data_IF_264000037604
#
_entry.id   IF_264000037604
#
_cell.length_a   1.000
_cell.length_b   1.000
_cell.length_c   1.000
_cell.angle_alpha   90.00
_cell.angle_beta   90.00
_cell.angle_gamma   90.00
#
_symmetry.space_group_name_H-M   'P 1'
#
loop_
_entity.id
_entity.type
_entity.pdbx_description
1 polymer ?
#
# COMPACT_ATOMS: atom_id res chain seq x y z
N UNK A 1 10.20 21.76 4.82
CA UNK A 1 10.01 20.42 4.80
C UNK A 1 11.03 20.03 5.05
N UNK A 2 11.06 18.78 5.88
CA UNK A 2 12.11 17.46 6.15
C UNK A 2 11.78 16.51 5.20
N UNK A 3 12.62 16.62 4.55
CA UNK A 3 12.97 15.20 3.71
C UNK A 3 13.73 14.29 4.67
N UNK A 4 12.85 13.16 4.99
CA UNK A 4 13.60 12.68 6.03
C UNK A 4 14.55 11.85 4.87
N UNK A 5 16.33 12.07 5.49
CA UNK A 5 17.45 11.33 4.88
C UNK A 5 17.61 10.06 5.57
N UNK A 6 17.35 8.78 4.28
CA UNK A 6 17.37 7.88 4.97
C UNK A 6 18.75 7.59 4.77
N UNK A 7 19.88 7.23 5.39
CA UNK A 7 21.05 6.88 4.75
C UNK A 7 21.08 5.05 4.31
N UNK A 8 20.70 4.58 5.19
CA UNK A 8 20.39 2.65 5.36
C UNK A 8 18.76 2.44 4.56
N UNK A 9 18.89 1.02 4.31
CA UNK A 9 17.58 0.67 4.14
C UNK A 9 16.97 0.06 5.72
N UNK A 10 15.32 0.29 5.56
CA UNK A 10 14.73 -0.14 6.94
C UNK A 10 14.16 -1.49 6.32
N UNK A 11 13.96 -2.25 7.91
CA UNK A 11 12.74 -3.18 7.76
C UNK A 11 11.46 -2.89 7.44
N UNK A 12 10.59 -3.16 6.56
CA UNK A 12 9.67 -2.82 5.41
C UNK A 12 8.29 -3.48 6.83
N UNK A 13 7.27 -2.30 6.88
CA UNK A 13 6.42 -2.98 7.50
C UNK A 13 4.90 -2.08 7.09
N UNK A 14 3.94 -3.10 7.57
CA UNK A 14 2.22 -2.67 7.06
C UNK A 14 2.19 -1.69 8.62
N UNK A 15 1.48 -0.14 8.15
CA UNK A 15 1.04 0.41 9.70
C UNK A 15 -0.35 0.97 9.18
N UNK A 16 -1.56 0.21 9.67
CA UNK A 16 -2.52 1.27 9.83
C UNK A 16 -3.02 2.00 10.70
N UNK A 17 -3.26 3.06 9.80
CA UNK A 17 -3.82 4.39 10.49
C UNK A 17 -4.94 4.76 9.21
N UNK A 18 -5.44 6.43 9.84
CA UNK A 18 -6.65 7.01 9.47
C UNK A 18 -5.75 8.39 8.14
N UNK A 19 -5.96 7.87 7.44
CA UNK A 19 -5.83 8.90 5.81
C UNK A 19 -6.94 9.98 5.92
N UNK A 20 -6.75 11.27 5.48
CA UNK A 20 -7.52 12.07 5.67
C UNK A 20 -8.38 12.16 4.50
N UNK A 21 -9.51 12.17 4.08
CA UNK A 21 -10.61 12.02 2.91
C UNK A 21 -11.15 14.00 2.57
N UNK A 22 -11.83 14.60 3.41
CA UNK A 22 -12.03 15.79 3.45
C UNK A 22 -12.94 16.48 4.63
N UNK A 23 -13.37 17.50 4.49
CA UNK A 23 -13.98 18.28 5.65
C UNK A 23 -15.58 17.93 5.61
N UNK A 24 -16.04 17.60 6.55
CA UNK A 24 -17.78 17.87 6.64
C UNK A 24 -18.04 18.88 6.48
N UNK A 25 -19.17 19.55 6.14
CA UNK A 25 -20.26 20.86 6.05
C UNK A 25 -20.05 21.58 7.48
N UNK A 26 -19.78 21.11 8.82
CA UNK A 26 -19.09 21.42 9.61
C UNK A 26 -17.43 21.89 10.29
N UNK A 27 -17.11 21.42 9.34
CA UNK A 27 -15.84 21.78 9.09
C UNK A 27 -14.71 21.03 10.08
N UNK A 28 -15.29 19.55 10.18
CA UNK A 28 -14.73 18.63 11.23
C UNK A 28 -13.45 17.70 9.59
N UNK A 29 -12.70 17.44 10.09
CA UNK A 29 -11.60 16.44 9.16
C UNK A 29 -12.60 14.95 9.44
N UNK A 30 -12.57 14.46 8.16
CA UNK A 30 -12.97 13.13 8.13
C UNK A 30 -12.11 12.31 7.74
N UNK A 31 -11.91 11.06 8.09
CA UNK A 31 -10.64 9.62 7.81
C UNK A 31 -11.41 8.89 7.36
N UNK A 32 -10.85 7.80 6.55
CA UNK A 32 -10.93 6.55 5.95
C UNK A 32 -10.00 5.88 6.73
N UNK A 33 -9.71 4.45 6.72
CA UNK A 33 -9.08 3.90 8.00
C UNK A 33 -7.91 2.60 6.73
N UNK A 34 -6.92 2.69 6.73
CA UNK A 34 -6.00 1.94 5.46
C UNK A 34 -5.00 1.34 6.16
N UNK A 35 -4.32 0.35 5.56
CA UNK A 35 -3.41 -0.19 5.39
C UNK A 35 -1.95 0.96 4.72
N UNK A 36 -0.98 0.58 5.04
CA UNK A 36 -0.36 1.36 4.78
C UNK A 36 1.51 0.67 4.78
N UNK A 37 1.74 0.60 3.04
CA UNK A 37 3.24 -0.06 3.34
C UNK A 37 4.42 0.93 3.68
N UNK A 38 5.53 0.53 4.23
CA UNK A 38 6.81 1.10 4.25
C UNK A 38 7.60 0.32 4.04
N UNK A 39 8.25 0.62 2.69
CA UNK A 39 9.15 0.31 1.96
C UNK A 39 10.17 0.52 2.96
N UNK A 40 10.91 -0.33 2.29
CA UNK A 40 12.56 -0.54 2.66
C UNK A 40 13.48 1.01 2.45
N UNK A 41 12.72 1.26 1.79
CA UNK A 41 13.44 3.10 1.13
C UNK A 41 12.63 3.98 1.96
N UNK A 42 11.62 3.63 2.74
CA UNK A 42 11.20 4.37 3.75
C UNK A 42 9.42 5.22 2.87
N UNK A 43 9.51 4.92 1.77
CA UNK A 43 8.24 5.67 0.65
C UNK A 43 7.00 5.00 1.39
N UNK A 44 5.85 5.57 1.45
CA UNK A 44 4.65 5.40 2.32
C UNK A 44 3.60 4.75 0.62
N UNK A 45 3.13 3.76 1.04
CA UNK A 45 2.64 3.21 -0.13
C UNK A 45 1.13 2.76 0.28
N UNK A 46 0.02 3.97 0.46
CA UNK A 46 -1.26 3.78 1.26
C UNK A 46 -2.08 3.06 0.08
N UNK A 47 -3.16 1.86 0.56
CA UNK A 47 -3.68 1.06 0.20
C UNK A 47 -4.88 1.72 0.05
N UNK A 48 -5.39 2.73 -0.54
CA UNK A 48 -6.66 3.64 -0.78
C UNK A 48 -7.74 2.84 -1.07
N UNK A 49 -8.87 3.48 -0.80
CA UNK A 49 -10.44 2.75 -0.58
C UNK A 49 -11.01 4.20 -2.25
N UNK A 50 -11.08 3.65 -2.89
CA UNK A 50 -11.27 4.40 -4.32
C UNK A 50 -12.82 5.24 -3.81
N UNK A 51 -13.50 3.94 -3.04
CA UNK A 51 -15.26 5.21 -2.75
C UNK A 51 -15.20 5.07 -1.30
N UNK A 52 -13.94 5.56 -0.33
CA UNK A 52 -13.98 6.67 0.52
C UNK A 52 -14.53 7.91 0.40
N UNK A 53 -14.25 8.43 -0.70
CA UNK A 53 -14.77 9.48 -1.12
C UNK A 53 -16.10 9.52 -1.09
N UNK A 54 -16.90 8.71 -1.33
CA UNK A 54 -18.44 8.13 -1.85
C UNK A 54 -18.94 8.07 -0.56
N UNK A 55 -18.75 7.39 0.68
CA UNK A 55 -19.05 7.07 2.01
C UNK A 55 -19.25 8.39 2.67
N UNK A 56 -20.52 8.31 3.81
CA UNK A 56 -21.61 9.23 3.98
C UNK A 56 -20.13 10.09 5.29
N UNK A 57 -20.49 11.02 5.81
CA UNK A 57 -19.94 11.89 6.27
C UNK A 57 -19.78 11.18 7.90
N UNK A 58 -20.83 10.22 8.24
CA UNK A 58 -21.38 9.47 9.36
C UNK A 58 -20.64 8.49 9.57
N UNK A 59 -20.48 7.75 8.62
CA UNK A 59 -19.58 6.39 8.03
C UNK A 59 -18.18 6.71 8.51
N UNK A 60 -17.62 8.07 8.25
CA UNK A 60 -16.40 8.27 7.93
C UNK A 60 -15.68 8.98 9.05
N UNK A 61 -17.15 9.78 10.00
CA UNK A 61 -16.82 9.87 11.18
C UNK A 61 -16.47 8.73 12.27
N UNK A 62 -17.56 7.75 12.34
CA UNK A 62 -17.23 6.50 12.82
C UNK A 62 -16.03 6.04 12.92
N UNK A 63 -14.95 6.45 11.69
CA UNK A 63 -13.72 5.90 11.61
C UNK A 63 -12.63 6.55 12.90
N UNK A 64 -13.25 7.67 13.15
CA UNK A 64 -12.89 7.94 14.82
C UNK A 64 -12.39 7.52 15.99
N UNK A 65 -13.85 6.59 15.62
CA UNK A 65 -14.25 6.10 17.15
C UNK A 65 -13.62 4.44 17.47
N UNK A 66 -12.96 4.88 18.93
CA UNK A 66 -12.10 3.81 19.30
C UNK A 66 -12.31 2.04 18.39
N UNK A 67 -13.96 1.80 18.95
CA UNK A 67 -14.20 0.35 18.62
C UNK A 67 -14.42 -0.01 17.17
N UNK A 68 -14.76 1.21 16.17
CA UNK A 68 -14.46 1.02 14.77
C UNK A 68 -13.53 1.04 14.09
N UNK A 69 -12.27 1.69 15.18
CA UNK A 69 -10.73 1.40 14.30
C UNK A 69 -10.37 0.13 15.15
N UNK A 70 -10.49 -0.38 16.00
CA UNK A 70 -10.09 -1.81 16.65
C UNK A 70 -10.51 -2.73 15.49
N UNK A 71 -12.08 -2.75 15.07
CA UNK A 71 -12.57 -4.22 14.36
C UNK A 71 -12.02 -3.71 12.75
N UNK A 72 -11.84 -2.27 12.09
CA UNK A 72 -11.25 -2.23 11.09
C UNK A 72 -10.32 -2.83 10.48
N UNK A 73 -9.23 -2.39 11.85
CA UNK A 73 -8.14 -2.36 11.93
C UNK A 73 -7.99 -3.91 12.04
N UNK A 74 -8.38 -4.79 12.84
CA UNK A 74 -7.98 -6.22 12.45
C UNK A 74 -8.34 -6.91 11.35
N UNK A 75 -9.41 -6.40 10.62
CA UNK A 75 -10.21 -7.26 9.12
C UNK A 75 -9.13 -6.83 8.38
N UNK A 76 -8.83 -6.00 8.27
CA UNK A 76 -7.15 -4.97 7.21
C UNK A 76 -6.10 -6.38 8.02
N UNK A 77 -6.29 -6.36 9.04
CA UNK A 77 -4.79 -7.47 9.37
C UNK A 77 -5.06 -8.35 9.30
N UNK A 78 -5.56 -8.82 9.31
CA UNK A 78 -6.49 -10.47 9.38
C UNK A 78 -6.30 -10.84 7.39
N UNK A 79 -6.57 -10.08 6.62
CA UNK A 79 -6.93 -10.06 5.02
C UNK A 79 -5.27 -9.74 4.79
N UNK A 80 -4.51 -8.73 5.04
CA UNK A 80 -2.92 -8.36 4.51
C UNK A 80 -2.12 -9.73 5.11
N UNK A 81 -2.21 -10.16 6.70
CA UNK A 81 -1.43 -11.95 6.82
C UNK A 81 -1.37 -12.70 6.11
N UNK A 82 -2.52 -13.08 5.16
CA UNK A 82 -2.62 -13.64 3.93
C UNK A 82 -1.27 -13.76 3.23
N UNK A 83 -1.01 -12.84 2.99
CA UNK A 83 -0.19 -12.44 1.78
C UNK A 83 1.37 -11.75 2.60
N UNK A 84 1.26 -11.08 3.42
CA UNK A 84 2.47 -10.48 4.09
C UNK A 84 2.70 -10.89 5.33
N UNK A 85 4.11 -11.37 5.84
CA UNK A 85 4.59 -12.18 7.07
C UNK A 85 5.41 -11.17 7.69
N UNK A 86 5.47 -9.65 7.08
CA UNK A 86 6.26 -8.76 8.40
C UNK A 86 5.53 -8.01 9.10
N UNK A 87 5.77 -7.28 9.96
CA UNK A 87 5.31 -6.34 10.73
C UNK A 87 3.97 -5.72 10.41
N UNK A 88 2.50 -6.39 10.94
CA UNK A 88 1.88 -5.19 11.17
C UNK A 88 0.92 -4.40 12.26
N UNK A 89 1.03 -3.72 12.20
CA UNK A 89 0.34 -2.95 13.55
C UNK A 89 -0.28 -1.74 13.30
N UNK A 90 -1.16 -1.48 13.73
CA UNK A 90 -2.10 -0.52 13.68
C UNK A 90 -2.05 0.53 14.80
N UNK A 91 -1.92 2.08 14.22
CA UNK A 91 -2.16 3.29 15.40
C UNK A 91 -3.52 4.16 14.86
N UNK A 92 -4.26 3.90 15.71
CA UNK A 92 -5.34 5.27 15.92
C UNK A 92 -5.34 6.57 15.93
N UNK A 93 -4.28 7.16 16.18
CA UNK A 93 -3.93 8.47 16.48
C UNK A 93 -2.68 9.08 15.25
N UNK A 94 -2.12 8.24 14.60
CA UNK A 94 -1.26 8.77 13.40
C UNK A 94 -2.40 8.91 12.18
N UNK A 95 -1.99 9.91 11.86
CA UNK A 95 -2.51 10.67 10.14
C UNK A 95 -2.02 10.60 9.36
N UNK A 96 -2.46 10.23 8.24
CA UNK A 96 -1.34 10.65 6.74
C UNK A 96 -2.32 11.26 5.76
N UNK A 97 -1.90 12.52 5.38
CA UNK A 97 -2.71 13.61 4.49
C UNK A 97 -1.96 13.07 3.09
N UNK A 98 -2.31 12.20 2.29
CA UNK A 98 -1.41 12.55 0.96
C UNK A 98 -1.91 13.80 0.35
N UNK A 99 -2.68 14.96 0.44
CA UNK A 99 -2.97 16.21 0.13
C UNK A 99 -2.06 17.40 0.28
N UNK A 100 -1.92 16.98 2.02
CA UNK A 100 -0.30 18.14 2.46
C UNK A 100 1.09 17.65 2.16
N UNK A 101 0.95 16.28 1.53
CA UNK A 101 2.61 15.84 1.07
C UNK A 101 4.15 16.27 1.70
N UNK A 102 3.30 16.09 3.45
CA UNK A 102 4.39 16.40 4.27
C UNK A 102 6.01 15.17 4.27
N UNK A 103 5.01 14.48 3.85
CA UNK A 103 6.33 13.12 3.68
C UNK A 103 5.79 12.22 2.44
N UNK A 104 6.89 11.60 1.58
CA UNK A 104 7.01 11.12 0.49
C UNK A 104 6.21 9.42 0.54
N UNK A 105 4.44 9.96 0.01
CA UNK A 105 3.68 9.23 -0.10
C UNK A 105 2.81 8.96 -1.40
N UNK A 106 2.82 7.49 -1.63
CA UNK A 106 2.05 7.32 -3.02
C UNK A 106 0.75 6.49 -2.56
N UNK A 107 -0.70 7.14 -2.99
CA UNK A 107 -1.66 6.25 -2.69
C UNK A 107 -1.80 5.68 -4.05
N UNK A 108 -2.35 4.45 -3.81
CA UNK A 108 -2.58 2.97 -4.57
C UNK A 108 -3.63 3.00 -4.51
N UNK A 109 -5.04 2.79 -5.53
CA UNK A 109 -6.51 2.69 -5.28
C UNK A 109 -6.73 0.90 -5.27
N UNK A 110 -7.48 0.58 -4.54
CA UNK A 110 -7.80 -0.69 -4.47
C UNK A 110 -6.92 -1.75 -4.99
N UNK A 111 -6.14 -1.98 -4.08
CA UNK A 111 -4.70 -2.81 -3.91
C UNK A 111 -5.65 -4.44 -3.65
N UNK A 112 -5.66 -5.27 -4.40
CA UNK A 112 -5.87 -6.30 -4.74
C UNK A 112 -4.64 -7.46 -4.77
N UNK A 113 -4.34 -7.85 -4.01
CA UNK A 113 -3.24 -9.17 -3.88
C UNK A 113 -3.52 -10.42 -4.98
N UNK A 114 -4.54 -10.68 -5.14
CA UNK A 114 -5.37 -11.91 -5.37
C UNK A 114 -5.39 -11.68 -7.59
N UNK A 115 -5.57 -10.58 -7.66
CA UNK A 115 -5.81 -10.15 -9.13
C UNK A 115 -4.43 -10.11 -9.87
N UNK A 116 -3.16 -10.43 -9.21
CA UNK A 116 -1.83 -9.94 -9.55
C UNK A 116 -1.44 -11.12 -10.75
N UNK A 117 -0.68 -10.66 -11.57
CA UNK A 117 0.35 -11.51 -12.45
C UNK A 117 1.91 -10.82 -12.27
N UNK A 118 2.95 -12.39 -12.82
CA UNK A 118 3.94 -11.61 -12.76
C UNK A 118 4.83 -12.19 -14.11
N UNK A 119 5.95 -11.25 -14.37
CA UNK A 119 6.82 -12.01 -15.27
C UNK A 119 8.53 -10.97 -14.82
N UNK A 120 9.12 -11.52 -15.36
CA UNK A 120 10.61 -11.09 -15.45
C UNK A 120 11.25 -10.47 -16.66
N UNK A 121 11.63 -9.22 -16.44
CA UNK A 121 12.20 -8.89 -17.27
C UNK A 121 13.65 -9.13 -17.08
N UNK A 122 13.97 -10.27 -18.71
CA UNK A 122 15.41 -11.20 -18.95
C UNK A 122 16.55 -10.20 -19.10
N UNK A 123 16.49 -8.62 -19.53
CA UNK A 123 17.80 -8.16 -19.67
C UNK A 123 18.39 -7.30 -18.66
N UNK A 124 16.94 -7.08 -17.23
CA UNK A 124 17.91 -6.57 -16.52
C UNK A 124 17.33 -7.25 -15.01
N UNK A 125 16.67 -8.83 -15.00
CA UNK A 125 16.81 -9.56 -13.79
C UNK A 125 15.69 -8.80 -12.91
N UNK A 126 14.74 -8.18 -13.36
CA UNK A 126 13.61 -7.33 -12.75
C UNK A 126 12.47 -8.43 -12.45
N UNK A 127 11.99 -8.43 -11.49
CA UNK A 127 10.67 -8.84 -11.61
C UNK A 127 9.69 -7.53 -11.04
N UNK A 128 8.43 -7.95 -12.42
CA UNK A 128 7.21 -7.30 -11.98
C UNK A 128 5.84 -8.01 -11.85
N UNK A 129 5.38 -7.47 -10.93
CA UNK A 129 4.68 -8.12 -10.23
C UNK A 129 3.36 -6.78 -10.14
N UNK A 130 2.35 -7.07 -11.33
CA UNK A 130 1.22 -6.44 -11.43
C UNK A 130 0.06 -6.74 -11.54
N UNK A 131 -0.67 -5.48 -11.37
CA UNK A 131 -2.57 -5.93 -11.41
C UNK A 131 -3.59 -4.48 -12.24
N UNK A 132 -3.68 -6.01 -13.34
CA UNK A 132 -4.60 -5.29 -14.49
C UNK A 132 -5.35 -4.58 -14.36
N UNK A 133 -6.03 -5.10 -13.16
CA UNK A 133 -7.38 -4.27 -13.11
C UNK A 133 -6.75 -2.76 -13.03
N UNK A 134 -6.18 -2.19 -11.50
CA UNK A 134 -6.06 -1.40 -10.66
C UNK A 134 -4.62 -0.76 -11.07
N UNK A 135 -4.58 -0.96 -12.72
CA UNK A 135 -3.15 -0.92 -13.20
C UNK A 135 -1.78 -0.18 -11.76
N UNK A 136 -1.18 -0.95 -10.97
CA UNK A 136 -0.54 -0.37 -10.04
C UNK A 136 0.61 -1.72 -10.39
N UNK A 137 1.94 -1.52 -9.69
CA UNK A 137 3.04 -2.74 -10.12
C UNK A 137 3.75 -2.31 -8.91
N UNK A 138 4.41 -3.84 -8.38
CA UNK A 138 5.65 -3.90 -7.57
C UNK A 138 6.55 -4.27 -8.59
N UNK A 139 8.05 -3.67 -8.25
CA UNK A 139 9.25 -4.40 -9.10
C UNK A 139 10.23 -4.60 -7.60
N UNK A 140 10.80 -5.56 -7.96
CA UNK A 140 11.89 -6.18 -7.52
C UNK A 140 13.30 -6.57 -8.28
N UNK A 141 14.35 -6.58 -8.12
CA UNK A 141 15.41 -7.44 -8.59
C UNK A 141 15.45 -9.09 -8.19
N UNK A 142 15.79 -9.73 -9.22
CA UNK A 142 15.49 -11.33 -8.57
C UNK A 142 16.84 -11.92 -7.26
N UNK A 143 16.30 -11.12 -6.72
CA UNK A 143 17.23 -11.61 -4.97
C UNK A 143 16.01 -12.00 -4.26
N UNK A 144 16.01 -12.95 -3.73
CA UNK A 144 14.86 -13.18 -2.96
C UNK A 144 14.87 -12.84 -1.32
N UNK A 145 16.08 -12.43 -0.85
CA UNK A 145 16.17 -11.56 0.33
C UNK A 145 15.39 -10.07 0.18
N UNK A 146 14.86 -9.72 -1.05
CA UNK A 146 13.97 -8.83 -0.83
C UNK A 146 12.58 -9.10 -0.28
N UNK A 147 12.08 -10.17 -1.44
CA UNK A 147 10.99 -11.16 -0.96
C UNK A 147 10.57 -11.48 0.52
N UNK A 148 11.54 -11.78 0.78
CA UNK A 148 11.94 -12.09 2.20
C UNK A 148 11.70 -10.85 3.17
N UNK A 149 12.25 -9.86 3.25
CA UNK A 149 12.69 -8.86 3.99
C UNK A 149 10.80 -8.07 4.20
N UNK A 150 9.85 -8.44 2.66
CA UNK A 150 8.47 -8.36 3.43
C UNK A 150 7.68 -8.96 3.65
N UNK A 151 8.31 -10.66 4.04
CA UNK A 151 7.53 -11.58 4.31
C UNK A 151 6.68 -12.11 2.91
N UNK A 152 7.10 -12.13 1.79
CA UNK A 152 5.93 -12.13 0.75
C UNK A 152 6.39 -13.28 -0.30
N UNK A 153 7.82 -14.24 0.07
CA UNK A 153 8.04 -15.03 -0.70
C UNK A 153 7.23 -15.60 -1.25
N UNK A 154 6.17 -16.56 -0.65
CA UNK A 154 4.74 -17.74 -0.40
C UNK A 154 4.44 -16.88 -1.59
N UNK A 155 3.68 -15.55 -1.00
CA UNK A 155 2.31 -15.24 -1.74
C UNK A 155 3.34 -15.09 -3.33
N UNK A 156 4.27 -14.42 -3.94
CA UNK A 156 4.91 -14.04 -5.12
C UNK A 156 5.27 -15.54 -6.00
N UNK A 157 5.66 -16.46 -4.89
CA UNK A 157 5.97 -18.04 -5.49
C UNK A 157 4.64 -18.38 -6.41
N UNK A 158 3.74 -18.41 -5.99
CA UNK A 158 2.39 -18.53 -5.96
C UNK A 158 1.09 -17.78 -7.26
N UNK A 159 1.89 -16.31 -7.61
CA UNK A 159 1.52 -15.26 -8.62
C UNK A 159 1.49 -15.85 -10.04
N UNK A 160 0.51 -15.88 -11.20
CA UNK A 160 0.75 -16.69 -11.84
C UNK A 160 1.39 -15.77 -13.60
N UNK A 161 2.46 -16.57 -13.34
CA UNK A 161 3.54 -15.57 -14.96
C UNK A 161 2.63 -15.48 -16.03
N UNK A 162 2.20 -14.60 -16.80
CA UNK A 162 1.98 -13.88 -17.50
C UNK A 162 2.75 -12.70 -17.85
N UNK A 163 3.15 -12.58 -19.08
CA UNK A 163 4.33 -11.82 -20.03
C UNK A 163 3.36 -10.53 -20.54
N UNK A 164 3.98 -9.16 -20.17
CA UNK A 164 3.68 -7.94 -20.65
C UNK A 164 4.91 -7.63 -21.44
N UNK A 165 4.65 -6.48 -22.16
CA UNK A 165 5.63 -5.93 -22.86
C UNK A 165 5.85 -4.34 -22.26
N UNK A 166 6.94 -4.20 -21.78
CA UNK A 166 7.85 -3.17 -21.09
C UNK A 166 6.64 -1.85 -21.67
N UNK A 167 6.99 -1.30 -22.68
CA UNK A 167 6.29 -0.67 -23.24
C UNK A 167 4.79 -0.59 -22.71
N UNK A 168 4.05 -1.16 -22.31
CA UNK A 168 2.73 -1.31 -22.25
C UNK A 168 2.80 -1.39 -20.04
N UNK A 169 4.15 -1.82 -20.09
CA UNK A 169 4.23 -1.69 -18.05
C UNK A 169 4.09 -0.33 -17.72
N UNK A 170 5.15 0.56 -18.52
CA UNK A 170 5.32 1.90 -17.69
C UNK A 170 4.54 3.05 -18.57
N UNK A 171 3.88 2.77 -19.60
CA UNK A 171 3.00 3.32 -20.51
C UNK A 171 1.78 3.41 -19.20
N UNK A 172 1.32 2.39 -19.00
CA UNK A 172 0.19 2.14 -18.29
C UNK A 172 -0.09 2.22 -16.73
N UNK A 173 0.89 1.43 -16.15
CA UNK A 173 0.94 1.39 -14.90
C UNK A 173 1.73 2.25 -13.90
N UNK A 174 1.35 2.32 -12.35
CA UNK A 174 2.61 2.68 -11.97
C UNK A 174 3.67 1.70 -11.14
N UNK A 175 4.59 1.74 -11.11
CA UNK A 175 5.49 1.15 -11.04
C UNK A 175 6.54 1.72 -9.59
N UNK A 176 6.48 0.53 -8.55
CA UNK A 176 7.19 1.05 -7.13
C UNK A 176 8.23 -0.52 -6.81
N UNK A 177 9.18 0.42 -6.38
CA UNK A 177 10.57 -0.47 -6.20
C UNK A 177 10.38 -1.25 -4.62
N UNK A 178 10.34 -2.21 -4.63
CA UNK A 178 10.29 -2.68 -3.36
C UNK A 178 11.55 -2.69 -2.72
#
# INVERSE_FOLDING_TARGET
MDFQHQEQLEEPYIEIMKVYVRKSSSGEKLYDIVPVLNTRQGDKLIFSNSSAASQSDAELKANSVATTFTEKSNAIKDEKSKYYKLAIKANPNKVINPILQTTLSFSINDVDEAGMYKFKNTNTNIWYIYNPTSLYCFAYYDDDYILDAYGILDWVNSIPVKSVSMTTLYQRYRIFGL
#
